data_IF_298143828655
#
_entry.id   IF_298143828655
#
_cell.length_a   1.000
_cell.length_b   1.000
_cell.length_c   1.000
_cell.angle_alpha   90.00
_cell.angle_beta   90.00
_cell.angle_gamma   90.00
#
_symmetry.space_group_name_H-M   'P 1'
#
loop_
_entity.id
_entity.type
_entity.pdbx_description
1 polymer ?
#
# COMPACT_ATOMS: atom_id res chain seq x y z
N UNK A 1 1.63 -51.78 14.83
CA UNK A 1 0.93 -50.60 14.25
C UNK A 1 1.53 -50.29 13.34
N UNK A 2 0.78 -50.04 12.01
CA UNK A 2 0.96 -49.95 10.55
C UNK A 2 1.12 -47.97 10.39
N UNK A 3 2.34 -47.76 10.50
CA UNK A 3 2.62 -46.55 10.29
C UNK A 3 2.72 -45.82 8.31
N UNK A 4 1.54 -45.18 8.15
CA UNK A 4 1.15 -44.38 7.25
C UNK A 4 2.22 -43.67 6.33
N UNK A 5 3.19 -44.28 5.30
CA UNK A 5 4.16 -43.60 4.76
C UNK A 5 3.85 -42.08 4.27
N UNK A 6 4.65 -41.31 4.44
CA UNK A 6 4.53 -39.93 3.60
C UNK A 6 4.99 -40.01 1.98
N UNK A 7 3.79 -40.42 1.75
CA UNK A 7 3.58 -40.34 -0.16
C UNK A 7 4.52 -38.78 -0.44
N UNK A 8 5.06 -39.12 -1.22
CA UNK A 8 6.00 -38.22 -1.92
C UNK A 8 4.63 -37.30 -2.56
N UNK A 9 4.65 -36.26 -2.41
CA UNK A 9 3.93 -35.47 -3.50
C UNK A 9 4.33 -35.09 -4.49
N UNK A 10 2.97 -34.45 -5.85
CA UNK A 10 3.84 -34.48 -6.82
C UNK A 10 4.72 -33.17 -6.94
N UNK A 11 5.81 -33.57 -7.99
CA UNK A 11 7.01 -32.87 -8.22
C UNK A 11 7.09 -31.66 -8.93
N UNK A 12 7.24 -30.56 -7.88
CA UNK A 12 7.02 -29.24 -8.67
C UNK A 12 7.47 -28.82 -10.00
N UNK A 13 6.72 -28.11 -10.68
CA UNK A 13 7.08 -27.29 -11.67
C UNK A 13 7.94 -26.71 -12.31
N UNK A 14 7.62 -25.87 -11.37
CA UNK A 14 8.64 -24.76 -11.32
C UNK A 14 10.42 -25.11 -10.29
N UNK A 15 11.35 -24.83 -10.55
CA UNK A 15 12.34 -24.67 -10.28
C UNK A 15 12.94 -23.71 -8.75
N UNK A 16 13.37 -23.70 -7.58
CA UNK A 16 13.22 -22.50 -6.87
C UNK A 16 14.17 -21.00 -7.21
N UNK A 17 14.96 -21.52 -8.23
CA UNK A 17 15.43 -20.10 -9.27
C UNK A 17 14.32 -19.21 -9.81
N UNK A 18 13.63 -20.49 -10.63
CA UNK A 18 12.15 -19.76 -11.29
C UNK A 18 11.17 -18.86 -10.55
N UNK A 19 10.80 -19.40 -9.33
CA UNK A 19 10.07 -18.77 -8.52
C UNK A 19 10.43 -17.69 -7.48
N UNK A 20 12.04 -17.59 -7.46
CA UNK A 20 12.73 -16.62 -7.17
C UNK A 20 12.00 -15.47 -8.63
N UNK A 21 12.07 -15.60 -9.44
CA UNK A 21 12.38 -14.76 -10.60
C UNK A 21 10.67 -14.10 -10.92
N UNK A 22 10.01 -15.28 -10.60
CA UNK A 22 8.52 -14.92 -10.81
C UNK A 22 8.06 -13.79 -9.54
N UNK A 23 8.30 -14.16 -8.47
CA UNK A 23 8.34 -13.18 -7.39
C UNK A 23 9.05 -11.47 -7.62
N UNK A 24 10.49 -11.66 -7.87
CA UNK A 24 11.53 -11.08 -8.27
C UNK A 24 10.33 -9.45 -8.97
N UNK A 25 10.34 -10.54 -10.31
CA UNK A 25 8.98 -9.48 -11.40
C UNK A 25 8.05 -9.09 -11.06
N UNK A 26 7.13 -9.76 -9.90
CA UNK A 26 5.91 -9.14 -9.26
C UNK A 26 6.24 -8.04 -9.10
N UNK A 27 7.42 -8.02 -7.74
CA UNK A 27 8.27 -6.82 -6.81
C UNK A 27 8.65 -5.77 -7.62
N UNK A 28 9.30 -5.81 -8.80
CA UNK A 28 9.58 -4.67 -9.62
C UNK A 28 8.88 -3.99 -10.20
N UNK A 29 7.41 -5.06 -10.29
CA UNK A 29 6.73 -3.64 -11.19
C UNK A 29 4.89 -4.34 -10.56
N UNK A 30 4.32 -3.51 -8.97
CA UNK A 30 3.30 -3.82 -8.19
C UNK A 30 1.98 -3.95 -8.86
N UNK A 31 2.01 -3.35 -10.01
CA UNK A 31 0.99 -3.43 -11.06
C UNK A 31 0.63 -4.56 -11.97
N UNK A 32 1.83 -5.28 -12.37
CA UNK A 32 1.63 -6.52 -13.04
C UNK A 32 0.88 -7.60 -12.92
N UNK A 33 0.06 -7.94 -13.94
CA UNK A 33 -0.61 -9.30 -13.29
C UNK A 33 0.00 -10.26 -13.22
N UNK A 34 -0.64 -11.58 -12.67
CA UNK A 34 -0.16 -12.85 -12.70
C UNK A 34 -0.27 -13.32 -14.60
N UNK A 35 -1.13 -13.22 -14.98
CA UNK A 35 -0.78 -13.06 -16.51
C UNK A 35 0.10 -12.64 -17.18
N UNK A 36 0.59 -11.58 -16.87
CA UNK A 36 1.83 -10.74 -17.57
C UNK A 36 3.07 -11.16 -16.73
N UNK A 37 3.23 -11.73 -15.60
CA UNK A 37 4.39 -12.40 -15.24
C UNK A 37 4.36 -13.85 -15.59
N UNK A 38 2.87 -14.55 -15.75
CA UNK A 38 3.27 -15.75 -17.17
C UNK A 38 4.13 -15.57 -18.16
N UNK A 39 3.57 -14.26 -18.97
CA UNK A 39 4.10 -14.48 -19.96
C UNK A 39 5.80 -13.77 -19.99
N UNK A 40 5.80 -12.81 -18.96
CA UNK A 40 7.22 -12.57 -18.95
C UNK A 40 8.12 -13.67 -18.80
N UNK A 41 7.45 -14.68 -17.82
CA UNK A 41 7.94 -16.12 -17.10
C UNK A 41 8.68 -16.51 -18.96
N UNK A 42 7.48 -16.98 -19.38
CA UNK A 42 7.53 -18.05 -21.06
C UNK A 42 8.80 -17.13 -21.89
N UNK A 43 8.98 -15.94 -21.94
CA UNK A 43 9.76 -14.93 -22.52
C UNK A 43 11.41 -15.37 -22.40
N UNK A 44 11.38 -15.28 -20.94
CA UNK A 44 12.49 -15.44 -20.16
C UNK A 44 13.27 -16.65 -20.31
N UNK A 45 12.64 -18.36 -19.91
CA UNK A 45 12.64 -19.19 -19.43
C UNK A 45 12.30 -20.68 -20.87
N UNK A 46 11.49 -19.49 -21.87
CA UNK A 46 10.92 -20.99 -22.44
C UNK A 46 10.08 -21.76 -22.64
N UNK A 47 9.54 -21.76 -20.88
CA UNK A 47 8.62 -22.59 -20.15
C UNK A 47 7.32 -22.07 -19.99
N UNK A 48 6.05 -22.46 -20.68
CA UNK A 48 5.09 -22.15 -20.57
C UNK A 48 3.70 -22.49 -19.16
N UNK A 49 4.23 -21.86 -18.22
CA UNK A 49 3.36 -21.62 -16.76
C UNK A 49 1.91 -21.10 -16.51
N UNK A 50 0.92 -21.74 -15.78
CA UNK A 50 -0.09 -21.23 -16.10
C UNK A 50 -0.43 -20.47 -14.84
N UNK A 51 -1.53 -19.07 -15.50
CA UNK A 51 -1.65 -18.09 -14.31
C UNK A 51 -2.13 -18.67 -12.69
N UNK A 52 -2.65 -20.38 -13.01
CA UNK A 52 -2.72 -19.96 -11.17
C UNK A 52 -1.14 -20.74 -10.63
N UNK A 53 -0.52 -21.08 -11.62
CA UNK A 53 0.64 -21.85 -10.77
C UNK A 53 1.50 -20.49 -10.77
N UNK A 54 2.04 -19.53 -11.16
CA UNK A 54 2.25 -17.99 -10.82
C UNK A 54 1.63 -17.49 -9.43
N UNK A 55 0.40 -17.51 -9.38
CA UNK A 55 -0.47 -16.94 -8.36
C UNK A 55 -0.54 -17.69 -6.90
N UNK A 56 -0.17 -18.95 -7.33
CA UNK A 56 0.25 -19.79 -5.82
C UNK A 56 1.98 -18.99 -5.58
N UNK A 57 2.82 -19.36 -6.55
CA UNK A 57 4.15 -18.87 -5.97
C UNK A 57 4.22 -17.20 -5.60
N UNK A 58 3.49 -16.58 -6.02
CA UNK A 58 3.57 -15.15 -5.55
C UNK A 58 2.88 -15.11 -4.02
N UNK A 59 1.77 -15.93 -4.11
CA UNK A 59 1.32 -15.77 -2.52
C UNK A 59 2.00 -16.60 -1.24
N UNK A 60 2.76 -18.05 -2.08
CA UNK A 60 3.30 -18.89 -1.01
C UNK A 60 4.57 -18.74 -1.38
N UNK A 61 5.63 -17.71 -1.74
CA UNK A 61 7.03 -17.12 -1.86
C UNK A 61 7.21 -15.72 -1.71
N UNK A 62 6.50 -15.19 -1.90
CA UNK A 62 6.53 -13.86 -1.58
C UNK A 62 5.80 -13.01 -0.93
N UNK A 63 4.60 -13.49 0.19
CA UNK A 63 3.60 -13.04 0.22
C UNK A 63 2.29 -12.20 -0.02
N UNK A 64 2.76 -12.18 -1.40
CA UNK A 64 1.85 -11.17 -2.48
C UNK A 64 0.76 -11.65 -3.03
N UNK A 65 0.16 -10.27 -2.81
CA UNK A 65 -1.55 -10.51 -2.30
C UNK A 65 -1.99 -9.69 -3.37
N UNK A 66 -3.22 -9.64 -4.58
CA UNK A 66 -3.81 -8.75 -5.45
C UNK A 66 -4.31 -7.17 -4.37
N UNK A 67 -3.77 -6.21 -4.32
CA UNK A 67 -4.51 -5.30 -3.61
C UNK A 67 -5.25 -4.15 -4.65
N UNK A 68 -6.53 -3.67 -4.51
CA UNK A 68 -6.93 -1.91 -4.76
C UNK A 68 -5.88 -0.73 -4.67
N UNK A 69 -5.46 -0.36 -5.92
CA UNK A 69 -4.43 0.61 -5.12
C UNK A 69 -5.51 1.97 -4.54
N UNK A 70 -5.11 2.54 -4.21
CA UNK A 70 -6.17 4.20 -3.51
C UNK A 70 -6.00 5.06 -5.05
N UNK A 71 -7.01 5.41 -5.01
CA UNK A 71 -7.30 6.70 -5.84
C UNK A 71 -6.94 8.46 -5.54
N UNK A 72 -5.83 8.36 -5.74
CA UNK A 72 -4.94 9.94 -5.41
C UNK A 72 -4.92 10.95 -6.25
N UNK A 73 -5.73 12.34 -5.99
CA UNK A 73 -5.18 13.11 -6.75
C UNK A 73 -3.64 13.89 -7.21
N UNK A 74 -3.53 13.78 -8.36
CA UNK A 74 -1.51 13.86 -8.49
C UNK A 74 -1.57 14.87 -8.43
N UNK A 75 -0.61 14.98 -7.50
CA UNK A 75 0.18 16.38 -7.01
C UNK A 75 1.16 16.71 -8.26
N UNK A 76 1.27 18.15 -8.48
CA UNK A 76 2.49 18.30 -9.13
C UNK A 76 3.39 18.35 -8.67
N UNK A 77 4.54 18.85 -9.02
CA UNK A 77 5.84 18.93 -8.33
C UNK A 77 6.28 20.01 -7.42
N UNK A 78 5.67 21.06 -8.05
CA UNK A 78 5.08 22.37 -7.19
C UNK A 78 4.33 22.55 -5.85
N UNK A 79 3.32 21.42 -6.14
CA UNK A 79 2.45 21.53 -4.44
C UNK A 79 3.35 20.43 -3.51
N UNK A 80 4.14 19.92 -3.81
CA UNK A 80 4.91 18.65 -3.27
C UNK A 80 5.95 19.06 -2.69
N UNK A 81 6.72 20.11 -3.54
CA UNK A 81 7.49 21.16 -3.06
C UNK A 81 7.11 22.30 -1.85
N UNK A 82 5.91 22.85 -2.03
CA UNK A 82 5.21 23.57 -0.98
C UNK A 82 4.69 22.70 -0.48
N UNK A 83 4.05 21.73 0.04
CA UNK A 83 3.48 21.09 0.62
C UNK A 83 5.18 20.92 1.72
N UNK A 84 5.74 20.14 1.51
CA UNK A 84 7.01 19.72 2.46
C UNK A 84 7.65 20.86 2.96
N UNK A 85 7.81 22.29 2.39
CA UNK A 85 8.24 23.16 3.02
C UNK A 85 7.42 23.55 3.65
N UNK A 86 6.05 23.34 3.44
CA UNK A 86 5.21 23.95 4.66
C UNK A 86 5.29 23.33 6.09
N UNK A 87 5.61 22.03 5.93
CA UNK A 87 5.05 21.06 7.17
C UNK A 87 6.90 20.62 7.82
N UNK A 88 7.86 21.61 6.87
CA UNK A 88 9.04 21.60 7.45
C UNK A 88 8.78 22.98 8.65
N UNK A 89 8.64 23.78 7.92
CA UNK A 89 8.50 24.85 8.72
C UNK A 89 7.61 25.07 9.52
N UNK A 90 6.16 24.10 10.03
CA UNK A 90 5.55 24.11 10.96
C UNK A 90 5.68 22.79 12.13
N UNK A 91 6.50 21.98 11.60
CA UNK A 91 6.85 20.73 12.22
C UNK A 91 6.93 20.81 13.77
N UNK A 92 7.72 21.99 14.06
CA UNK A 92 7.34 22.69 15.96
C UNK A 92 6.38 23.13 16.26
N UNK A 93 5.30 23.76 15.68
CA UNK A 93 4.79 24.18 16.23
C UNK A 93 3.62 23.37 17.20
N UNK A 94 3.52 24.37 18.07
CA UNK A 94 2.65 24.38 19.61
C UNK A 94 1.22 24.41 19.53
N UNK A 95 0.51 23.90 20.40
CA UNK A 95 -0.81 23.98 20.81
C UNK A 95 -1.32 25.13 20.24
N UNK A 96 -0.68 26.17 21.23
CA UNK A 96 -1.23 27.84 20.77
C UNK A 96 -0.66 28.31 19.26
N UNK A 97 -0.16 27.92 18.42
CA UNK A 97 0.35 27.85 17.42
C UNK A 97 -0.79 27.40 16.17
N UNK A 98 -1.02 26.27 16.59
CA UNK A 98 -2.27 25.98 16.07
C UNK A 98 -3.74 26.07 16.06
N UNK A 99 -3.85 26.52 17.41
CA UNK A 99 -5.09 27.47 17.68
C UNK A 99 -5.01 28.98 17.12
N UNK A 100 -3.96 29.28 16.53
CA UNK A 100 -4.21 30.86 16.03
C UNK A 100 -4.94 30.42 14.25
N UNK A 101 -4.76 28.79 13.57
CA UNK A 101 -4.62 28.97 12.41
C UNK A 101 -6.29 28.74 12.15
N UNK A 102 -6.82 29.58 10.86
CA UNK A 102 -8.34 29.35 10.56
C UNK A 102 -8.26 28.81 9.73
N UNK A 103 -9.06 27.43 9.61
CA UNK A 103 -9.20 26.56 8.13
C UNK A 103 -10.67 26.77 7.79
N UNK A 104 -10.69 27.20 6.23
CA UNK A 104 -11.61 27.73 5.77
C UNK A 104 -11.48 26.62 4.34
N UNK A 105 -13.02 25.95 4.01
CA UNK A 105 -13.13 24.85 2.84
C UNK A 105 -13.93 25.11 2.31
N UNK A 106 -14.11 25.32 1.43
CA UNK A 106 -14.99 25.81 0.50
C UNK A 106 -15.59 24.14 -0.47
N UNK A 107 -16.56 23.43 -0.12
CA UNK A 107 -17.36 22.37 -0.69
C UNK A 107 -18.33 22.51 -1.89
N UNK A 108 -17.94 22.47 -2.73
CA UNK A 108 -18.35 22.58 -3.98
C UNK A 108 -19.75 21.30 -4.28
N UNK A 109 -20.62 21.43 -3.32
CA UNK A 109 -21.73 20.48 -3.54
C UNK A 109 -22.79 21.04 -3.92
N UNK A 110 -24.26 20.32 -4.07
CA UNK A 110 -25.92 20.50 -4.58
C UNK A 110 -26.40 21.06 -2.89
N UNK A 111 -26.99 22.41 -3.49
CA UNK A 111 -27.59 23.28 -2.46
C UNK A 111 -28.19 22.54 -1.71
N UNK A 112 -29.35 21.32 -2.25
CA UNK A 112 -29.64 20.45 -1.43
C UNK A 112 -29.13 19.89 0.08
N UNK A 113 -28.21 20.01 0.09
CA UNK A 113 -27.32 18.97 1.26
C UNK A 113 -26.76 19.88 2.09
N UNK A 114 -27.07 21.05 1.94
CA UNK A 114 -26.52 22.17 3.03
C UNK A 114 -27.48 22.29 3.98
N UNK A 115 -27.03 21.29 5.02
CA UNK A 115 -27.58 21.42 6.68
C UNK A 115 -25.99 22.43 6.96
N UNK A 116 -26.78 23.41 7.65
CA UNK A 116 -25.61 24.44 8.14
C UNK A 116 -25.88 23.64 10.36
N UNK A 117 -25.21 22.86 10.05
CA UNK A 117 -24.67 22.38 11.70
C UNK A 117 -23.95 23.49 12.03
N UNK A 118 -24.48 24.47 12.42
CA UNK A 118 -23.47 25.49 13.12
C UNK A 118 -21.87 24.52 14.51
N UNK A 119 -21.17 24.50 13.79
CA UNK A 119 -19.91 24.11 14.51
C UNK A 119 -19.43 25.01 15.71
N UNK A 120 -19.84 25.12 16.89
CA UNK A 120 -19.00 25.45 17.99
C UNK A 120 -18.45 24.17 18.19
N UNK A 121 -16.91 23.87 17.98
CA UNK A 121 -16.69 22.56 18.81
C UNK A 121 -15.67 22.81 19.84
N UNK A 122 -15.92 22.27 20.55
CA UNK A 122 -15.40 22.01 22.00
C UNK A 122 -13.99 21.29 21.35
N UNK A 123 -12.78 21.47 22.62
CA UNK A 123 -11.72 21.23 22.28
C UNK A 123 -10.75 20.18 22.44
N UNK A 124 -11.84 19.00 22.12
CA UNK A 124 -11.34 17.74 22.93
C UNK A 124 -11.16 16.40 21.76
N UNK A 125 -11.64 17.52 20.49
CA UNK A 125 -11.80 16.46 19.01
C UNK A 125 -11.16 16.80 18.09
N UNK A 126 -10.05 17.26 18.20
CA UNK A 126 -9.35 17.22 16.42
C UNK A 126 -9.26 15.87 16.01
N UNK A 127 -9.79 16.17 14.80
CA UNK A 127 -9.90 15.13 13.79
C UNK A 127 -8.19 14.93 13.49
N UNK A 128 -7.84 13.63 13.36
CA UNK A 128 -6.49 13.26 13.06
C UNK A 128 -5.05 14.66 12.67
N UNK A 129 -4.46 15.33 13.61
CA UNK A 129 -3.34 16.16 12.47
C UNK A 129 -3.26 15.67 10.76
N UNK A 130 -3.41 16.49 10.09
CA UNK A 130 -3.02 16.32 9.14
C UNK A 130 -1.90 15.51 8.41
N UNK A 131 -2.11 14.15 7.91
CA UNK A 131 -1.15 13.28 7.82
C UNK A 131 -0.28 13.59 7.30
N UNK A 132 0.63 13.91 8.11
CA UNK A 132 2.40 14.16 7.70
C UNK A 132 2.54 12.51 7.48
N UNK A 133 3.52 12.56 6.26
CA UNK A 133 3.06 11.53 5.63
C UNK A 133 4.61 10.85 6.07
N UNK A 134 5.17 10.55 7.88
CA UNK A 134 6.72 10.43 7.95
C UNK A 134 5.74 9.08 7.91
N UNK A 135 6.31 8.33 7.34
CA UNK A 135 6.62 6.96 7.34
C UNK A 135 6.82 6.27 8.85
N UNK A 136 5.68 5.68 9.12
CA UNK A 136 5.73 4.66 10.50
C UNK A 136 6.43 3.34 9.99
N UNK A 137 7.54 2.90 10.21
CA UNK A 137 8.02 2.08 10.43
C UNK A 137 8.40 1.90 11.98
N UNK A 138 6.99 1.36 12.71
CA UNK A 138 7.55 0.69 13.81
C UNK A 138 7.66 -0.28 14.17
N UNK A 139 8.88 -0.53 14.67
CA UNK A 139 9.20 -1.86 14.77
C UNK A 139 9.24 -1.67 16.38
N UNK A 140 8.16 -2.64 16.65
CA UNK A 140 8.24 -3.00 18.40
C UNK A 140 9.12 -3.55 18.94
N UNK A 141 8.96 -3.77 19.86
CA UNK A 141 10.35 -4.88 20.92
C UNK A 141 10.01 -5.86 21.05
N UNK A 142 10.56 -6.67 20.56
CA UNK A 142 10.33 -8.14 20.94
C UNK A 142 10.28 -8.64 22.51
N UNK A 143 9.15 -8.64 23.08
CA UNK A 143 9.28 -9.29 24.36
C UNK A 143 9.30 -10.84 24.61
N UNK A 144 10.67 -11.55 25.12
CA UNK A 144 10.88 -12.84 25.48
C UNK A 144 10.23 -13.40 26.52
#
# INVERSE_FOLDING_TARGET
MCSRRHGGGRVRSTTPAEDRYIVLSAKRNRRTTAQQVANQFLAASGKQISRKTVSRRLRGGGGLYARRPVVCVPLTRQHRTAHLQWCREHHNWTEQDWACVLFSDERKGPISDMQYHGVGRNHDQWPHAPICGCEWDYDGPTIH
#
